data_IF_681164598198
#
_entry.id   IF_681164598198
#
_cell.length_a   1.000
_cell.length_b   1.000
_cell.length_c   1.000
_cell.angle_alpha   90.00
_cell.angle_beta   90.00
_cell.angle_gamma   90.00
#
_symmetry.space_group_name_H-M   'P 1'
#
loop_
_entity.id
_entity.type
_entity.pdbx_description
1 polymer ?
#
# COMPACT_ATOMS: atom_id res chain seq x y z
N UNK A 1 5.58 -5.81 10.03
CA UNK A 1 5.58 -5.95 8.57
C UNK A 1 6.81 -6.49 7.92
N UNK A 2 7.89 -5.98 8.56
CA UNK A 2 8.96 -6.82 7.57
C UNK A 2 9.09 -8.49 7.69
N UNK A 3 8.22 -8.81 9.15
CA UNK A 3 8.62 -10.31 9.38
C UNK A 3 7.37 -10.34 8.61
N UNK A 4 6.33 -9.81 8.04
CA UNK A 4 5.50 -10.44 7.45
C UNK A 4 5.40 -10.55 6.34
N UNK A 5 6.48 -9.72 5.41
CA UNK A 5 6.83 -9.43 4.38
C UNK A 5 7.83 -10.66 3.98
N UNK A 6 8.78 -11.41 5.28
CA UNK A 6 9.59 -12.11 5.33
C UNK A 6 9.19 -13.32 5.38
N UNK A 7 8.12 -13.71 5.72
CA UNK A 7 7.27 -14.88 5.96
C UNK A 7 6.56 -15.18 4.92
N UNK A 8 5.92 -13.98 3.92
CA UNK A 8 5.31 -14.25 2.77
C UNK A 8 6.09 -14.81 1.05
N UNK A 9 7.39 -14.09 1.34
CA UNK A 9 8.31 -13.68 0.48
C UNK A 9 9.68 -13.83 1.21
N UNK A 10 10.09 -15.26 2.10
CA UNK A 10 11.58 -15.23 2.61
C UNK A 10 12.93 -14.73 1.26
N UNK A 11 12.56 -14.49 0.56
CA UNK A 11 14.06 -13.62 -0.61
C UNK A 11 13.51 -12.56 -0.76
N UNK A 12 12.40 -11.58 -0.22
CA UNK A 12 12.31 -10.06 -0.27
C UNK A 12 13.70 -9.79 0.24
N UNK A 13 14.51 -8.54 -0.91
CA UNK A 13 14.89 -7.62 -0.57
C UNK A 13 14.67 -6.73 0.05
N UNK A 14 15.26 -6.18 0.85
CA UNK A 14 14.88 -4.71 1.55
C UNK A 14 15.35 -3.58 1.16
N UNK A 15 14.84 -1.92 0.50
CA UNK A 15 15.95 -0.96 0.12
C UNK A 15 15.40 0.01 0.85
N UNK A 16 15.81 -0.14 2.35
CA UNK A 16 15.38 1.33 3.45
C UNK A 16 15.52 2.78 3.04
N UNK A 17 15.99 3.07 1.76
CA UNK A 17 16.42 4.43 0.62
C UNK A 17 16.17 4.24 -0.24
N UNK A 18 15.22 4.90 -0.56
CA UNK A 18 14.54 5.09 -2.16
C UNK A 18 13.00 5.20 -2.29
N UNK A 19 12.74 5.03 -3.62
CA UNK A 19 10.93 5.18 -3.91
C UNK A 19 10.53 3.49 -3.83
N UNK A 20 10.93 2.89 -3.22
CA UNK A 20 10.78 0.97 -3.46
C UNK A 20 11.29 0.63 -2.39
N UNK A 21 10.16 -0.13 -1.26
CA UNK A 21 10.65 -0.82 -0.43
C UNK A 21 11.27 -1.96 -0.70
N UNK A 22 11.20 -2.74 -1.30
CA UNK A 22 11.65 -3.98 -1.30
C UNK A 22 11.71 -4.83 -2.99
N UNK A 23 12.28 -5.72 -3.30
CA UNK A 23 12.56 -6.28 -4.23
C UNK A 23 12.11 -7.90 -4.43
N UNK A 24 10.92 -8.45 -4.72
CA UNK A 24 10.67 -9.88 -4.25
C UNK A 24 10.51 -10.46 -5.96
N UNK A 25 11.49 -11.43 -6.13
CA UNK A 25 11.40 -12.46 -7.81
C UNK A 25 12.04 -11.12 -8.98
N UNK A 26 12.71 -10.29 -8.31
CA UNK A 26 13.37 -9.35 -9.21
C UNK A 26 12.49 -8.41 -9.22
N UNK A 27 11.12 -8.55 -9.06
CA UNK A 27 10.15 -7.29 -8.99
C UNK A 27 10.23 -5.76 -8.13
N UNK A 28 10.08 -4.78 -8.53
CA UNK A 28 10.40 -3.96 -7.58
C UNK A 28 8.68 -3.72 -6.68
N UNK A 29 8.60 -3.32 -5.71
CA UNK A 29 7.56 -3.90 -4.76
C UNK A 29 7.24 -2.56 -3.55
N UNK A 30 6.42 -1.47 -4.02
CA UNK A 30 5.92 -0.29 -2.59
C UNK A 30 5.12 -1.08 -1.33
N UNK A 31 5.60 -0.81 -0.50
CA UNK A 31 4.19 -1.55 0.34
C UNK A 31 3.29 -0.36 0.78
N UNK A 32 2.37 -0.23 1.26
CA UNK A 32 1.20 0.84 1.54
C UNK A 32 0.38 -0.42 2.63
N UNK A 33 0.64 0.57 3.80
CA UNK A 33 -0.27 -0.15 5.16
C UNK A 33 -1.16 0.67 5.31
N UNK A 34 -2.09 0.49 5.94
CA UNK A 34 -3.24 1.09 6.64
C UNK A 34 -3.68 0.49 8.26
N UNK A 35 -4.28 1.05 9.47
CA UNK A 35 -5.26 0.78 10.19
C UNK A 35 -6.66 0.25 9.57
N UNK A 36 -7.40 -0.58 9.48
CA UNK A 36 -8.97 -1.59 9.45
C UNK A 36 -9.47 -0.05 9.42
N UNK A 37 -9.18 0.94 10.38
CA UNK A 37 -10.05 1.87 11.00
C UNK A 37 -9.36 2.80 11.71
N UNK A 38 -9.70 4.74 11.90
CA UNK A 38 -9.17 5.43 12.35
C UNK A 38 -10.04 6.21 13.23
N UNK A 39 -9.80 7.24 14.34
CA UNK A 39 -10.78 7.56 14.86
C UNK A 39 -10.80 9.20 14.03
N UNK A 40 -11.80 9.33 13.32
CA UNK A 40 -12.13 10.67 12.94
C UNK A 40 -12.02 12.06 14.12
N UNK A 41 -10.41 13.00 13.79
CA UNK A 41 -10.32 13.76 14.65
C UNK A 41 -11.10 14.92 14.37
N UNK A 42 -12.42 15.30 14.73
CA UNK A 42 -13.11 16.46 14.92
C UNK A 42 -14.82 16.34 15.64
N UNK A 43 -15.63 17.47 15.18
CA UNK A 43 -16.85 17.49 16.32
C UNK A 43 -17.85 15.90 15.87
N UNK A 44 -16.72 14.95 15.26
CA UNK A 44 -18.25 13.84 14.40
C UNK A 44 -17.52 12.98 15.39
N UNK A 45 -18.09 12.21 16.54
CA UNK A 45 -17.45 11.33 17.00
C UNK A 45 -17.58 9.59 16.25
N UNK A 46 -17.34 9.91 15.03
CA UNK A 46 -17.12 8.86 14.00
C UNK A 46 -15.86 7.98 13.76
N UNK A 47 -15.49 6.49 13.39
CA UNK A 47 -14.76 5.70 13.13
C UNK A 47 -14.50 5.74 11.60
N UNK A 48 -13.54 6.14 10.74
CA UNK A 48 -13.23 6.13 9.31
C UNK A 48 -12.44 5.07 9.13
N UNK A 49 -12.59 4.47 7.79
CA UNK A 49 -11.42 3.19 7.19
C UNK A 49 -10.52 4.29 7.35
N UNK A 50 -9.15 3.22 7.38
CA UNK A 50 -7.88 3.84 7.10
C UNK A 50 -7.80 4.24 5.53
N UNK A 51 -6.79 4.79 5.09
CA UNK A 51 -5.99 5.17 4.09
C UNK A 51 -4.47 4.65 3.58
N UNK A 52 -4.94 4.14 2.35
CA UNK A 52 -3.24 4.58 1.85
C UNK A 52 -2.90 5.68 1.25
N UNK A 53 -1.47 5.89 1.20
CA UNK A 53 -1.44 6.86 0.68
C UNK A 53 -0.43 7.06 -0.69
N UNK A 54 -0.57 7.66 -1.45
CA UNK A 54 0.25 7.51 -2.92
C UNK A 54 1.02 8.27 -3.09
N UNK A 55 2.62 8.21 -3.48
CA UNK A 55 3.44 9.75 -4.12
C UNK A 55 3.22 9.61 -5.52
N UNK A 56 2.84 10.57 -6.10
CA UNK A 56 2.57 10.17 -7.45
C UNK A 56 3.79 10.03 -8.67
N UNK A 57 4.55 10.97 -7.77
CA UNK A 57 6.34 10.26 -8.70
C UNK A 57 6.42 8.37 -8.19
N UNK A 58 6.44 8.75 -7.18
CA UNK A 58 6.41 7.17 -6.78
C UNK A 58 5.71 5.98 -7.83
N UNK A 59 3.98 5.96 -7.84
CA UNK A 59 3.00 5.47 -8.80
C UNK A 59 3.41 5.13 -10.15
N UNK A 60 3.93 6.80 -10.36
CA UNK A 60 4.23 6.29 -11.89
C UNK A 60 5.42 5.97 -11.94
N UNK A 61 6.73 5.61 -11.30
CA UNK A 61 7.94 5.20 -11.54
C UNK A 61 7.57 3.54 -11.29
N UNK A 62 6.68 3.08 -10.21
CA UNK A 62 6.18 1.78 -10.43
C UNK A 62 5.41 1.16 -11.49
N UNK A 63 4.51 1.90 -12.30
CA UNK A 63 3.88 1.54 -13.48
C UNK A 63 4.73 1.29 -14.89
N UNK A 64 5.85 2.54 -14.76
CA UNK A 64 7.05 2.42 -15.77
C UNK A 64 8.07 1.59 -15.33
N UNK A 65 8.19 0.83 -14.37
CA UNK A 65 9.10 -0.27 -14.12
C UNK A 65 8.41 -2.04 -13.96
N UNK A 66 6.87 -1.63 -14.44
CA UNK A 66 6.56 -2.91 -13.97
C UNK A 66 6.27 -3.47 -12.44
N UNK A 67 6.51 -2.60 -11.57
CA UNK A 67 6.56 -2.67 -10.22
C UNK A 67 5.10 -3.15 -9.59
N UNK A 68 4.75 -3.56 -8.52
CA UNK A 68 3.93 -3.60 -7.26
C UNK A 68 3.70 -2.91 -6.38
N UNK A 69 2.91 -2.86 -6.13
CA UNK A 69 1.92 -2.71 -4.28
C UNK A 69 1.82 -3.63 -3.74
N UNK A 70 2.43 -3.91 -2.54
CA UNK A 70 1.84 -4.55 -1.67
C UNK A 70 0.97 -3.99 -0.34
N UNK A 71 -0.15 -4.13 -0.28
CA UNK A 71 -0.99 -3.04 1.14
C UNK A 71 -1.50 -4.53 1.76
N UNK A 72 -1.18 -3.94 3.07
CA UNK A 72 -1.38 -4.53 3.94
C UNK A 72 -2.82 -3.71 5.43
N UNK A 73 -3.73 -4.35 5.50
CA UNK A 73 -4.70 -3.56 6.56
C UNK A 73 -3.99 -4.40 7.79
N UNK A 74 -4.38 -3.55 8.94
CA UNK A 74 -4.59 -4.16 10.37
C UNK A 74 -5.40 -3.51 11.10
N UNK A 75 -5.45 -4.26 12.14
CA UNK A 75 -6.71 -4.11 13.05
C UNK A 75 -5.94 -4.70 14.75
N UNK A 76 -5.40 -3.39 15.55
CA UNK A 76 -5.10 -3.33 17.04
C UNK A 76 -3.76 -4.57 16.62
N UNK A 77 -2.99 -4.06 15.63
CA UNK A 77 -1.68 -4.54 15.25
C UNK A 77 -1.37 -6.16 14.68
N UNK A 78 -2.63 -6.52 14.42
CA UNK A 78 -2.65 -7.83 13.32
C UNK A 78 -3.01 -7.33 11.76
N UNK A 79 -2.40 -8.18 11.90
CA UNK A 79 -3.03 -8.06 9.96
C UNK A 79 -4.54 -8.90 9.38
N UNK A 80 -4.94 -8.37 9.01
CA UNK A 80 -6.44 -8.66 8.61
C UNK A 80 -6.17 -8.63 7.34
N UNK A 81 -5.85 -7.99 6.16
CA UNK A 81 -5.40 -8.25 4.67
C UNK A 81 -4.35 -7.93 4.07
N UNK A 82 -3.83 -8.91 3.40
CA UNK A 82 -2.56 -8.60 2.72
C UNK A 82 -3.04 -8.98 1.22
N UNK A 83 -2.49 -8.05 0.46
CA UNK A 83 -2.98 -8.33 -0.82
C UNK A 83 -1.44 -7.85 -1.94
N UNK A 84 -0.69 -8.01 -2.99
CA UNK A 84 0.14 -7.94 -4.05
C UNK A 84 -0.73 -7.52 -5.57
N UNK A 85 -0.45 -6.45 -6.16
CA UNK A 85 -1.20 -6.09 -7.04
C UNK A 85 0.01 -5.59 -8.35
N UNK A 86 -0.38 -5.76 -9.27
CA UNK A 86 0.68 -4.84 -10.21
C UNK A 86 0.28 -3.03 -10.29
N UNK A 87 0.94 -2.60 -9.84
CA UNK A 87 0.65 -1.13 -10.13
C UNK A 87 0.18 -0.89 -10.87
N UNK A 88 0.16 -0.81 -12.66
CA UNK A 88 -0.89 -0.74 -13.42
C UNK A 88 -2.22 -0.91 -13.40
N UNK A 89 -2.93 -1.80 -12.16
CA UNK A 89 -3.71 -2.27 -12.21
C UNK A 89 -4.74 -1.30 -11.44
N UNK A 90 -4.16 -0.62 -11.02
CA UNK A 90 -4.71 0.19 -10.08
C UNK A 90 -5.45 1.49 -10.47
N UNK A 91 -6.98 1.94 -11.08
CA UNK A 91 -7.26 3.01 -11.49
C UNK A 91 -6.59 4.38 -10.27
N UNK A 92 -5.67 4.51 -10.28
CA UNK A 92 -6.19 6.03 -9.45
C UNK A 92 -6.36 7.50 -9.86
N UNK A 93 -6.02 7.47 -11.58
CA UNK A 93 -6.40 8.59 -12.26
C UNK A 93 -5.21 9.25 -11.94
N UNK A 94 -4.85 10.63 -12.60
CA UNK A 94 -3.61 11.58 -13.14
C UNK A 94 -3.82 12.09 -11.18
N UNK A 95 -2.64 12.59 -10.94
CA UNK A 95 -2.65 13.72 -9.65
C UNK A 95 -1.03 14.04 -9.34
N UNK A 96 -1.21 14.85 -8.54
CA UNK A 96 0.08 15.63 -8.18
C UNK A 96 0.55 15.47 -6.51
N UNK A 97 1.79 15.47 -6.18
CA UNK A 97 2.04 14.95 -4.98
C UNK A 97 1.88 13.90 -3.81
N UNK A 98 1.22 13.97 -2.63
CA UNK A 98 0.26 13.00 -2.36
C UNK A 98 -1.10 12.96 -2.24
N UNK A 99 -1.76 11.34 -2.45
CA UNK A 99 -2.90 11.30 -2.86
C UNK A 99 -3.29 10.13 -1.17
N UNK A 100 -4.73 10.36 -0.85
CA UNK A 100 -4.87 9.15 0.05
C UNK A 100 -6.14 8.78 0.34
N UNK A 101 -6.38 7.32 -0.25
CA UNK A 101 -7.17 6.56 -1.06
C UNK A 101 -7.84 5.49 0.28
N UNK A 102 -8.82 5.04 0.02
CA UNK A 102 -9.72 4.36 1.08
C UNK A 102 -9.54 2.98 0.99
N UNK A 103 -8.74 2.35 1.97
CA UNK A 103 -8.53 1.08 2.18
C UNK A 103 -9.88 0.42 1.31
N UNK A 104 -10.63 0.02 1.41
CA UNK A 104 -12.07 -0.68 1.23
C UNK A 104 -12.01 0.14 -0.64
N UNK A 105 -11.91 1.20 -0.39
CA UNK A 105 -11.47 1.86 -2.26
C UNK A 105 -10.44 0.84 -3.50
N UNK A 106 -9.47 0.77 -2.54
CA UNK A 106 -8.08 -0.19 -3.01
C UNK A 106 -9.13 -1.42 -3.22
N UNK A 107 -9.04 -2.21 -1.98
CA UNK A 107 -10.01 -3.24 -2.50
C UNK A 107 -10.65 -3.88 -3.96
N UNK A 108 -11.28 -2.68 -3.89
CA UNK A 108 -12.69 -2.95 -4.80
C UNK A 108 -11.82 -2.87 -6.28
N UNK A 109 -10.58 -2.63 -6.65
CA UNK A 109 -9.93 -2.15 -7.61
C UNK A 109 -9.15 -3.59 -7.66
N UNK A 110 -9.04 -4.42 -6.92
CA UNK A 110 -7.69 -5.56 -6.68
C UNK A 110 -8.72 -7.18 -6.44
N UNK A 111 -9.66 -6.80 -5.62
CA UNK A 111 -10.49 -7.98 -5.94
C UNK A 111 -12.17 -7.92 -6.73
#
# INVERSE_FOLDING_TARGET
MENIIKSLYPEAEFHYKGVIDFVIDGVKVENKSCQEYINATGNHNGMRSGRFCFDALQHQTLIEQGGDYSFLVQKDSNPIFFARVHAKNLKLGKWSGVKAVCWKTIMRMVI
#
